data_IF_372679835614
#
_entry.id   IF_372679835614
#
_cell.length_a   1.000
_cell.length_b   1.000
_cell.length_c   1.000
_cell.angle_alpha   90.00
_cell.angle_beta   90.00
_cell.angle_gamma   90.00
#
_symmetry.space_group_name_H-M   'P 1'
#
loop_
_entity.id
_entity.type
_entity.pdbx_description
1 polymer ?
#
# COMPACT_ATOMS: atom_id res chain seq x y z
N UNK A 1 -11.04 28.05 -4.48
CA UNK A 1 -11.79 28.33 -5.78
C UNK A 1 -11.20 26.59 -6.25
N UNK A 2 -9.90 26.53 -6.70
CA UNK A 2 -9.65 25.42 -7.69
C UNK A 2 -9.13 24.44 -6.64
N UNK A 3 -8.57 24.57 -5.72
CA UNK A 3 -8.45 22.90 -5.46
C UNK A 3 -9.80 22.27 -4.63
N UNK A 4 -10.33 23.07 -4.26
CA UNK A 4 -11.97 22.41 -4.26
C UNK A 4 -12.48 21.60 -5.17
N UNK A 5 -12.42 22.29 -6.30
CA UNK A 5 -13.13 21.99 -7.60
C UNK A 5 -12.35 20.68 -8.23
N UNK A 6 -10.83 20.62 -7.66
CA UNK A 6 -10.43 19.50 -8.39
C UNK A 6 -10.43 17.89 -7.69
N UNK A 7 -10.45 18.72 -6.33
CA UNK A 7 -10.82 17.61 -5.27
C UNK A 7 -12.41 16.85 -5.18
N UNK A 8 -13.00 17.72 -5.47
CA UNK A 8 -14.75 16.60 -6.07
C UNK A 8 -14.74 16.49 -6.99
N UNK A 9 -13.95 16.69 -8.27
CA UNK A 9 -13.65 16.24 -9.60
C UNK A 9 -13.15 14.68 -9.46
N UNK A 10 -11.80 14.44 -8.22
CA UNK A 10 -11.45 13.31 -7.85
C UNK A 10 -12.36 12.07 -7.41
N UNK A 11 -12.89 12.73 -5.87
CA UNK A 11 -13.88 11.91 -5.54
C UNK A 11 -14.75 11.24 -6.25
N UNK A 12 -15.12 11.73 -7.35
CA UNK A 12 -16.24 11.45 -8.48
C UNK A 12 -15.70 10.26 -9.21
N UNK A 13 -14.37 10.20 -9.80
CA UNK A 13 -13.86 9.12 -10.37
C UNK A 13 -13.34 7.84 -9.45
N UNK A 14 -13.75 6.86 -10.87
CA UNK A 14 -13.95 5.71 -10.36
C UNK A 14 -12.91 4.62 -10.36
N UNK A 15 -11.92 5.33 -9.60
CA UNK A 15 -10.50 4.69 -8.65
C UNK A 15 -10.34 4.02 -7.44
N UNK A 16 -9.47 3.24 -7.22
CA UNK A 16 -9.71 2.01 -6.08
C UNK A 16 -8.40 3.23 -5.52
N UNK A 17 -8.10 4.42 -6.04
CA UNK A 17 -7.06 4.96 -5.12
C UNK A 17 -7.49 5.90 -3.76
N UNK A 18 -9.06 5.86 -3.93
CA UNK A 18 -9.66 6.64 -2.89
C UNK A 18 -9.20 5.53 -1.54
N UNK A 19 -8.78 4.60 -1.96
CA UNK A 19 -8.68 3.41 -0.28
C UNK A 19 -7.26 4.14 0.17
N UNK A 20 -6.64 4.85 -0.37
CA UNK A 20 -5.27 5.03 0.13
C UNK A 20 -5.03 6.85 0.19
N UNK A 21 -5.90 7.38 -0.61
CA UNK A 21 -5.94 9.19 -0.69
C UNK A 21 -6.83 9.91 -0.59
N UNK A 22 -7.70 10.73 0.13
CA UNK A 22 -9.35 11.15 -0.21
C UNK A 22 -9.09 12.57 -0.71
N UNK A 23 -7.44 13.65 -0.55
CA UNK A 23 -7.51 14.57 -0.97
C UNK A 23 -5.89 14.31 -1.81
N UNK A 24 -6.02 15.62 -3.01
CA UNK A 24 -5.41 15.25 -3.83
C UNK A 24 -3.97 15.97 -3.75
N UNK A 25 -4.20 16.91 -2.61
CA UNK A 25 -3.50 18.02 -1.86
C UNK A 25 -2.70 17.47 -0.49
N UNK A 26 -2.81 16.13 -0.33
CA UNK A 26 -2.49 15.48 1.24
C UNK A 26 -0.79 15.79 0.62
N UNK A 27 -0.09 15.81 2.06
CA UNK A 27 1.35 16.04 1.81
C UNK A 27 1.87 14.70 1.67
N UNK A 28 2.88 14.22 0.62
CA UNK A 28 3.40 13.41 0.47
C UNK A 28 4.95 13.33 1.81
N UNK A 29 4.98 12.14 2.31
CA UNK A 29 6.08 11.80 3.91
C UNK A 29 7.56 12.15 2.73
N UNK A 30 8.39 12.79 3.73
CA UNK A 30 9.74 12.99 3.03
C UNK A 30 10.85 12.00 3.61
N UNK A 31 10.92 11.26 2.34
CA UNK A 31 11.70 9.93 2.65
C UNK A 31 12.98 9.97 1.60
N UNK A 32 13.66 8.76 1.61
CA UNK A 32 14.97 8.61 0.70
C UNK A 32 14.22 8.19 -0.72
N UNK A 33 15.17 8.10 -1.66
CA UNK A 33 14.88 7.97 -3.13
C UNK A 33 13.91 6.70 -3.00
N UNK A 34 14.77 6.11 -2.19
CA UNK A 34 13.89 4.46 -2.86
C UNK A 34 12.80 3.91 -1.54
N UNK A 35 12.83 4.84 -0.70
CA UNK A 35 11.52 4.10 0.43
C UNK A 35 10.68 5.11 -0.26
N UNK A 36 10.61 6.05 -0.58
CA UNK A 36 9.53 7.14 -1.43
C UNK A 36 9.25 5.95 -2.63
N UNK A 37 10.07 5.45 -3.31
CA UNK A 37 9.50 4.70 -4.40
C UNK A 37 8.81 3.25 -3.92
N UNK A 38 8.76 2.47 -3.02
CA UNK A 38 8.65 1.70 -1.45
C UNK A 38 6.99 1.75 -1.49
N UNK A 39 7.07 3.08 -1.18
CA UNK A 39 5.47 3.78 -0.70
C UNK A 39 4.66 4.07 -1.97
N UNK A 40 5.28 4.66 -2.67
CA UNK A 40 4.25 5.06 -4.04
C UNK A 40 3.63 3.69 -4.64
N UNK A 41 4.83 2.75 -4.87
CA UNK A 41 4.14 1.33 -5.88
C UNK A 41 3.02 0.67 -4.32
N UNK A 42 3.36 1.02 -3.13
CA UNK A 42 2.08 0.25 -2.37
C UNK A 42 1.26 1.12 -2.62
N UNK A 43 1.33 2.39 -2.25
CA UNK A 43 -0.17 3.35 -2.36
C UNK A 43 -1.02 2.96 -4.46
N UNK A 44 -0.30 2.95 -5.13
CA UNK A 44 -1.34 2.35 -6.20
C UNK A 44 -0.66 0.84 -6.67
N UNK A 45 -0.90 0.13 -5.84
CA UNK A 45 -0.54 -1.46 -6.12
C UNK A 45 0.32 -2.04 -6.78
N UNK A 46 1.62 -1.46 -7.68
CA UNK A 46 1.80 -1.49 -8.65
C UNK A 46 3.11 -2.25 -8.06
N UNK A 47 2.87 -3.43 -7.40
CA UNK A 47 4.08 -4.13 -7.14
C UNK A 47 5.05 -5.53 -7.55
N UNK A 48 5.57 -6.16 -7.53
CA UNK A 48 6.09 -7.14 -8.03
C UNK A 48 4.99 -7.89 -7.60
N UNK A 49 4.92 -8.11 -6.42
CA UNK A 49 4.10 -9.43 -5.86
C UNK A 49 2.58 -9.29 -6.28
N UNK A 50 1.95 -8.01 -6.82
CA UNK A 50 0.62 -7.73 -7.13
C UNK A 50 0.10 -7.58 -8.80
N UNK A 51 1.64 -7.16 -9.32
CA UNK A 51 1.34 -7.14 -11.12
C UNK A 51 2.47 -8.02 -11.67
N UNK A 52 3.31 -8.89 -10.79
CA UNK A 52 4.17 -9.72 -11.74
C UNK A 52 3.26 -10.53 -12.82
N UNK A 53 2.81 -11.38 -12.10
CA UNK A 53 1.49 -12.09 -12.98
C UNK A 53 1.02 -11.73 -14.86
N UNK A 54 0.51 -10.56 -14.71
CA UNK A 54 0.47 -9.47 -15.91
C UNK A 54 1.75 -9.62 -16.96
N UNK A 55 3.23 -9.17 -16.01
CA UNK A 55 3.98 -8.82 -17.18
C UNK A 55 4.64 -10.64 -17.42
N UNK A 56 4.50 -11.62 -16.79
CA UNK A 56 4.94 -12.33 -16.80
C UNK A 56 3.99 -13.35 -17.85
N UNK A 57 2.44 -13.09 -18.07
CA UNK A 57 1.65 -13.55 -18.27
C UNK A 57 1.08 -15.27 -17.85
N UNK A 58 1.56 -15.09 -16.32
CA UNK A 58 1.59 -16.42 -15.54
C UNK A 58 0.26 -15.79 -14.61
N UNK A 59 -0.03 -17.27 -14.31
CA UNK A 59 -1.40 -17.34 -13.22
C UNK A 59 -0.79 -15.88 -12.10
N UNK A 60 -2.10 -15.64 -11.12
CA UNK A 60 -1.84 -14.95 -10.24
C UNK A 60 -1.38 -15.29 -8.84
N UNK A 61 -0.25 -14.56 -8.02
CA UNK A 61 0.39 -15.04 -7.29
C UNK A 61 -0.60 -15.27 -6.08
N UNK A 62 -0.55 -16.68 -5.29
CA UNK A 62 -1.51 -16.65 -4.48
C UNK A 62 -0.54 -16.61 -3.08
N UNK A 63 -1.36 -16.00 -2.43
CA UNK A 63 -0.85 -16.37 -0.70
C UNK A 63 -0.43 -17.97 -0.11
N UNK A 64 0.22 -18.18 -0.37
CA UNK A 64 0.52 -19.66 0.36
C UNK A 64 -0.36 -20.25 1.97
N UNK A 65 -0.32 -19.37 2.65
CA UNK A 65 -1.20 -19.33 3.73
C UNK A 65 -2.56 -18.96 4.01
N UNK A 66 -3.27 -18.47 3.12
CA UNK A 66 -4.56 -18.29 2.97
C UNK A 66 -5.45 -18.39 1.56
N UNK A 67 -4.38 -18.66 0.62
CA UNK A 67 -4.81 -18.94 -0.93
C UNK A 67 -5.70 -18.33 -1.41
N UNK A 68 -5.31 -17.02 -1.42
CA UNK A 68 -6.00 -15.71 -1.48
C UNK A 68 -5.06 -14.90 -2.61
N UNK A 69 -5.66 -13.96 -3.40
CA UNK A 69 -4.71 -13.33 -3.94
C UNK A 69 -4.01 -12.71 -3.50
N UNK A 70 -2.56 -12.40 -3.74
CA UNK A 70 -1.53 -11.51 -2.69
C UNK A 70 -1.78 -9.88 -3.93
N UNK A 71 -2.58 -9.21 -2.55
CA UNK A 71 -2.86 -8.27 -3.20
C UNK A 71 -1.91 -7.11 -1.87
N UNK A 72 -1.43 -5.80 -1.67
CA UNK A 72 -1.11 -4.81 -1.17
C UNK A 72 -2.20 -4.37 0.24
N UNK A 73 -3.22 -4.72 0.00
CA UNK A 73 -4.51 -4.65 1.27
C UNK A 73 -4.25 -5.94 2.24
N UNK A 74 -3.78 -7.22 0.92
CA UNK A 74 -3.95 -8.46 1.03
C UNK A 74 -2.74 -8.64 2.79
N UNK A 75 -1.65 -7.96 1.86
CA UNK A 75 -0.24 -8.01 2.70
C UNK A 75 -0.62 -7.10 4.13
N UNK A 76 -0.94 -5.86 4.30
CA UNK A 76 -0.74 -5.13 5.25
C UNK A 76 -2.14 -5.58 5.85
N UNK A 77 -3.32 -5.49 5.71
CA UNK A 77 -4.34 -5.85 6.51
C UNK A 77 -4.70 -7.33 6.91
N UNK A 78 -4.88 -8.19 5.56
CA UNK A 78 -5.63 -9.57 5.67
C UNK A 78 -4.84 -10.47 6.04
N UNK A 79 -3.71 -10.89 5.76
CA UNK A 79 -2.66 -11.59 5.67
C UNK A 79 -2.43 -12.67 7.07
N UNK A 80 -3.40 -13.52 7.79
CA UNK A 80 -2.79 -14.54 8.47
C UNK A 80 -1.96 -14.62 8.72
N UNK A 81 -0.12 -14.71 7.88
CA UNK A 81 0.55 -15.24 8.48
C UNK A 81 1.21 -13.63 8.97
N UNK A 82 1.21 -12.88 8.44
CA UNK A 82 1.89 -11.35 8.67
C UNK A 82 1.10 -10.79 10.04
N UNK A 83 0.02 -11.77 10.41
CA UNK A 83 -1.03 -10.94 11.74
C UNK A 83 -0.17 -10.38 13.18
N UNK A 84 0.34 -11.69 13.23
CA UNK A 84 1.66 -10.97 14.68
C UNK A 84 2.33 -9.77 14.02
N UNK A 85 3.44 -9.55 12.85
CA UNK A 85 3.89 -8.53 12.67
C UNK A 85 2.93 -7.14 12.46
N UNK A 86 1.82 -7.16 12.13
CA UNK A 86 1.04 -6.05 12.02
C UNK A 86 0.37 -5.95 13.26
N UNK A 87 0.24 -6.54 14.37
CA UNK A 87 -0.08 -6.24 15.87
C UNK A 87 1.56 -5.40 16.74
N UNK A 88 2.79 -6.23 16.20
CA UNK A 88 3.62 -4.84 16.51
C UNK A 88 4.06 -3.92 16.24
N UNK A 89 3.35 -3.88 14.90
CA UNK A 89 4.08 -2.55 14.43
C UNK A 89 2.45 -1.77 14.68
N UNK A 90 1.56 -1.72 15.30
CA UNK A 90 0.37 -1.01 15.72
C UNK A 90 -0.66 -0.90 14.12
N UNK A 91 -0.29 -1.80 13.67
CA UNK A 91 -1.18 -1.20 12.29
C UNK A 91 -3.11 -1.44 12.35
N UNK A 92 -3.71 -0.30 11.65
CA UNK A 92 -4.78 -0.58 11.57
C UNK A 92 -5.63 -0.99 10.27
N UNK A 93 -7.22 -1.30 10.38
CA UNK A 93 -7.32 -1.72 8.80
C UNK A 93 -7.89 -0.67 8.16
N UNK A 94 -7.54 0.48 7.95
CA UNK A 94 -7.00 1.54 7.07
C UNK A 94 -5.89 2.28 6.77
N UNK A 95 -5.92 1.84 5.20
CA UNK A 95 -4.31 2.28 4.22
C UNK A 95 -4.40 3.80 4.30
N UNK A 96 -5.30 4.42 4.28
CA UNK A 96 -4.91 5.90 4.51
C UNK A 96 -4.70 6.26 5.57
N UNK A 97 -4.54 5.66 6.06
CA UNK A 97 -4.37 6.60 7.89
C UNK A 97 -3.17 5.43 7.78
N UNK A 98 -2.45 4.29 7.89
CA UNK A 98 -1.52 4.08 7.65
C UNK A 98 -0.62 4.95 6.40
N UNK A 99 -0.71 5.13 5.33
CA UNK A 99 0.15 5.70 4.44
C UNK A 99 0.36 7.24 4.57
N UNK A 100 -0.40 7.71 5.88
CA UNK A 100 -0.63 9.39 6.02
C UNK A 100 0.53 10.52 5.93
N UNK A 101 1.75 9.74 6.61
CA UNK A 101 2.11 10.54 7.57
C UNK A 101 3.37 9.84 7.79
N UNK A 102 4.66 10.70 7.91
CA UNK A 102 5.84 10.30 8.05
C UNK A 102 6.22 9.24 9.04
N UNK A 103 5.42 9.54 10.27
CA UNK A 103 5.58 8.04 11.20
C UNK A 103 5.09 7.09 11.46
N UNK A 104 3.97 6.94 10.49
CA UNK A 104 3.25 5.67 10.27
C UNK A 104 3.77 5.06 8.60
N UNK A 105 4.35 5.95 8.21
CA UNK A 105 5.29 5.34 6.58
C UNK A 105 6.08 4.34 7.04
N UNK A 106 6.86 5.05 8.29
CA UNK A 106 7.96 4.24 8.80
C UNK A 106 8.08 2.97 9.55
N UNK A 107 6.80 3.11 9.94
CA UNK A 107 6.24 1.63 10.75
C UNK A 107 5.85 0.36 9.45
N UNK A 108 5.50 1.63 8.30
CA UNK A 108 4.90 0.13 7.65
C UNK A 108 6.33 -0.23 6.19
N UNK A 109 7.29 0.55 6.35
CA UNK A 109 8.94 0.27 5.97
C UNK A 109 9.27 -0.57 6.86
N UNK A 110 9.32 -0.61 7.76
CA UNK A 110 9.90 -1.30 9.09
C UNK A 110 9.39 -3.05 8.84
N UNK A 111 7.66 -2.93 8.77
CA UNK A 111 7.43 -4.16 9.12
C UNK A 111 7.68 -4.78 7.47
N UNK A 112 7.63 -3.73 6.63
CA UNK A 112 8.44 -4.30 5.17
C UNK A 112 9.36 -5.18 5.00
N UNK A 113 10.50 -4.67 5.83
CA UNK A 113 11.80 -5.46 5.88
C UNK A 113 11.50 -6.54 6.92
N UNK A 114 10.90 -6.65 8.27
CA UNK A 114 10.75 -7.06 8.85
C UNK A 114 10.02 -8.76 8.56
N UNK A 115 9.11 -8.49 7.18
CA UNK A 115 8.64 -9.68 6.47
C UNK A 115 9.24 -10.06 5.37
N UNK A 116 10.30 -9.35 4.87
CA UNK A 116 11.54 -9.32 3.99
C UNK A 116 11.16 -9.30 2.86
N UNK A 117 9.81 -8.52 2.49
CA UNK A 117 8.86 -7.82 1.66
C UNK A 117 9.35 -6.95 0.20
N UNK A 118 10.29 -5.91 1.12
CA UNK A 118 11.02 -4.78 0.88
C UNK A 118 11.67 -4.54 -0.98
N UNK A 119 12.20 -5.71 -1.35
CA UNK A 119 12.69 -5.91 -2.26
C UNK A 119 11.98 -6.78 -3.74
N UNK A 120 10.36 -6.83 -3.19
CA UNK A 120 9.42 -6.99 -3.91
C UNK A 120 8.39 -6.24 -4.32
N UNK A 121 8.12 -5.06 -3.62
CA UNK A 121 7.82 -3.67 -3.84
C UNK A 121 8.38 -2.92 -4.85
#
# INVERSE_FOLDING_TARGET
MVKKYWNTLWLQSPTKLHDVRKDIYEDVPTFGRREQCVLHRIRIGHTNITHSFLISKKSRNLCQSCNTPSTVRHLLIECNNFQQARQRAGFTNDLQVMLKDDEKCRKVLAFLLEISMFQLI
#
